data_IF_817460153555
#
_entry.id   IF_817460153555
#
_cell.length_a   1.000
_cell.length_b   1.000
_cell.length_c   1.000
_cell.angle_alpha   90.00
_cell.angle_beta   90.00
_cell.angle_gamma   90.00
#
_symmetry.space_group_name_H-M   'P 1'
#
loop_
_entity.id
_entity.type
_entity.pdbx_description
1 polymer ?
#
# COMPACT_ATOMS: atom_id res chain seq x y z
N UNK A 1 8.04 18.11 4.45
CA UNK A 1 6.66 17.40 4.94
C UNK A 1 6.28 16.35 3.82
N UNK A 2 5.33 15.43 4.24
CA UNK A 2 4.97 14.40 3.69
C UNK A 2 3.42 14.07 3.91
N UNK A 3 2.21 13.89 2.88
CA UNK A 3 1.23 13.23 3.52
C UNK A 3 1.38 12.05 3.32
N UNK A 4 0.48 11.56 4.89
CA UNK A 4 0.55 10.21 5.11
C UNK A 4 -1.01 9.44 5.13
N UNK A 5 -1.40 8.58 4.73
CA UNK A 5 -2.40 7.82 5.08
C UNK A 5 -2.60 6.01 5.38
N UNK A 6 -2.86 6.24 6.55
CA UNK A 6 -2.77 4.95 7.17
C UNK A 6 -3.97 4.31 7.11
N UNK A 7 -4.21 2.50 6.58
CA UNK A 7 -5.46 1.81 6.41
C UNK A 7 -5.26 0.71 7.22
N UNK A 8 -6.14 0.33 8.17
CA UNK A 8 -6.01 -1.15 9.08
C UNK A 8 -7.49 -1.56 8.44
N UNK A 9 -7.00 -2.37 7.40
CA UNK A 9 -8.23 -3.69 6.36
C UNK A 9 -8.48 -4.37 7.80
N UNK A 10 -10.01 -4.46 8.08
CA UNK A 10 -10.33 -5.83 9.13
C UNK A 10 -10.17 -7.26 8.53
N UNK A 11 -10.07 -7.33 7.17
CA UNK A 11 -10.06 -8.71 6.66
C UNK A 11 -8.76 -8.56 5.32
N UNK A 12 -8.13 -7.63 5.58
CA UNK A 12 -6.91 -8.13 4.49
C UNK A 12 -5.65 -9.08 4.84
N UNK A 13 -5.43 -9.75 4.01
CA UNK A 13 -4.04 -10.31 4.32
C UNK A 13 -2.96 -9.36 3.82
N UNK A 14 -1.73 -10.11 4.03
CA UNK A 14 -0.33 -9.72 3.29
C UNK A 14 -0.40 -9.71 2.04
N UNK A 15 -0.65 -10.30 1.11
CA UNK A 15 -0.61 -11.40 0.03
C UNK A 15 -1.49 -10.28 -1.34
N UNK A 16 -2.90 -10.06 -0.71
CA UNK A 16 -3.62 -9.22 -1.02
C UNK A 16 -3.49 -7.84 -1.18
N UNK A 17 -3.17 -7.01 -0.14
CA UNK A 17 -2.21 -5.96 0.15
C UNK A 17 -0.92 -5.73 -1.04
N UNK A 18 -0.40 -7.23 -1.09
CA UNK A 18 0.99 -6.69 -1.75
C UNK A 18 0.54 -7.05 -3.35
N UNK A 19 -0.34 -7.91 -3.89
CA UNK A 19 -1.28 -7.85 -5.25
C UNK A 19 -1.89 -6.60 -5.32
N UNK A 20 -2.74 -6.07 -4.94
CA UNK A 20 -3.07 -4.52 -4.94
C UNK A 20 -1.95 -3.52 -5.86
N UNK A 21 -1.10 -3.43 -4.63
CA UNK A 21 -0.29 -2.54 -4.88
C UNK A 21 0.67 -3.04 -6.36
N UNK A 22 1.09 -4.30 -6.60
CA UNK A 22 1.52 -4.85 -7.72
C UNK A 22 0.62 -4.66 -8.77
N UNK A 23 -0.27 -4.46 -8.41
CA UNK A 23 -1.51 -4.20 -9.67
C UNK A 23 -1.88 -2.37 -10.18
N UNK A 24 -1.64 -1.87 -8.93
CA UNK A 24 -1.43 -0.62 -9.57
C UNK A 24 0.28 0.19 -9.90
N UNK A 25 0.49 -0.94 -10.15
CA UNK A 25 1.95 -0.58 -10.71
C UNK A 25 2.97 -0.18 -9.61
N UNK A 26 2.77 -0.72 -8.26
CA UNK A 26 3.88 -0.56 -7.75
C UNK A 26 5.36 -1.48 -7.96
N UNK A 27 6.39 -0.92 -7.54
CA UNK A 27 7.51 -1.93 -7.54
C UNK A 27 8.05 -2.26 -6.26
N UNK A 28 8.43 -3.30 -5.67
CA UNK A 28 9.17 -3.46 -4.39
C UNK A 28 10.68 -2.75 -4.37
N UNK A 29 10.07 -2.12 -3.33
CA UNK A 29 11.46 -0.91 -3.00
C UNK A 29 12.40 -1.32 -1.63
N UNK A 30 13.72 -0.96 -1.87
CA UNK A 30 14.00 -0.84 -0.22
C UNK A 30 13.95 0.10 0.48
N UNK A 31 13.52 -0.27 1.60
CA UNK A 31 13.35 1.49 2.57
C UNK A 31 14.68 1.10 3.46
N UNK A 32 15.28 2.47 3.44
CA UNK A 32 16.41 2.82 4.03
C UNK A 32 16.12 2.62 5.86
N UNK A 33 15.21 2.54 6.52
CA UNK A 33 15.07 2.48 7.60
C UNK A 33 13.56 1.53 7.81
N UNK A 34 14.38 0.56 8.66
CA UNK A 34 13.76 -1.00 8.62
C UNK A 34 12.33 -0.72 9.92
N UNK A 35 11.11 -0.43 9.24
CA UNK A 35 10.07 -0.31 10.25
C UNK A 35 9.91 -2.04 10.71
N UNK A 36 10.13 -2.66 10.46
CA UNK A 36 9.77 -4.11 10.85
C UNK A 36 10.66 -4.87 10.19
N UNK A 37 10.94 -5.87 10.23
CA UNK A 37 11.78 -7.16 9.80
C UNK A 37 11.03 -8.03 8.64
N UNK A 38 9.23 -7.62 9.00
CA UNK A 38 8.67 -8.56 8.32
C UNK A 38 7.88 -7.64 7.22
N UNK A 39 8.40 -6.14 7.58
CA UNK A 39 7.55 -4.72 6.30
C UNK A 39 7.69 -4.88 4.94
N UNK A 40 6.97 -5.16 4.28
CA UNK A 40 7.05 -4.58 2.59
C UNK A 40 6.84 -3.42 1.99
N UNK A 41 7.37 -3.07 1.87
CA UNK A 41 8.17 -1.80 0.72
C UNK A 41 8.07 -1.59 -0.49
N UNK A 42 7.25 -0.82 -0.96
CA UNK A 42 6.83 -0.60 -2.38
C UNK A 42 6.97 0.81 -2.97
N UNK A 43 7.66 1.32 -3.84
CA UNK A 43 7.30 2.45 -4.52
C UNK A 43 6.35 2.58 -6.13
N UNK A 44 6.03 3.70 -5.79
CA UNK A 44 5.44 3.88 -7.61
C UNK A 44 5.85 4.95 -8.35
N UNK A 45 6.27 5.23 -9.21
CA UNK A 45 6.98 6.70 -9.95
C UNK A 45 6.70 6.25 -11.20
N UNK A 46 6.51 7.66 -12.28
CA UNK A 46 5.91 7.59 -13.35
C UNK A 46 7.14 8.48 -14.16
N UNK A 47 7.93 8.61 -15.15
CA UNK A 47 8.62 9.23 -15.58
C UNK A 47 7.98 9.69 -17.18
N UNK A 48 6.99 8.89 -17.23
CA UNK A 48 5.61 9.34 -18.56
C UNK A 48 5.80 11.03 -18.22
N UNK A 49 6.14 11.86 -19.70
CA UNK A 49 5.72 13.24 -19.84
C UNK A 49 5.78 13.90 -18.30
N UNK A 50 6.75 13.68 -17.55
CA UNK A 50 7.09 14.12 -16.21
C UNK A 50 6.19 14.32 -15.37
N UNK A 51 5.07 13.83 -15.79
CA UNK A 51 4.00 13.97 -14.59
C UNK A 51 4.37 13.16 -13.18
N UNK A 52 5.37 12.49 -12.50
CA UNK A 52 5.95 12.25 -11.26
C UNK A 52 7.13 12.86 -11.08
N UNK A 53 7.07 13.60 -9.92
CA UNK A 53 8.38 13.86 -9.34
C UNK A 53 8.73 13.47 -8.07
N UNK A 54 7.91 12.64 -7.29
CA UNK A 54 8.23 12.74 -5.80
C UNK A 54 8.36 11.04 -6.03
N UNK A 55 6.61 10.64 -6.73
CA UNK A 55 6.53 9.28 -6.14
C UNK A 55 5.49 9.26 -5.33
N UNK A 56 5.39 8.24 -5.09
CA UNK A 56 4.25 7.77 -3.83
C UNK A 56 4.89 5.94 -3.28
N UNK A 57 5.29 6.18 -1.89
CA UNK A 57 5.74 5.13 -1.47
C UNK A 57 4.49 4.05 -0.47
N UNK A 58 4.70 3.34 -0.75
CA UNK A 58 3.89 2.17 0.24
C UNK A 58 4.56 1.37 1.04
N UNK A 59 3.83 1.04 2.29
CA UNK A 59 4.54 -0.11 2.89
C UNK A 59 3.17 -1.06 3.64
N UNK A 60 3.42 -2.13 3.38
CA UNK A 60 2.19 -3.12 4.25
C UNK A 60 3.22 -4.09 5.50
N UNK A 61 2.51 -3.47 6.60
CA UNK A 61 2.92 -3.87 8.06
C UNK A 61 2.08 -4.27 8.83
N UNK A 62 2.48 -5.04 9.68
CA UNK A 62 1.83 -5.47 10.93
C UNK A 62 1.63 -4.41 12.14
N UNK A 63 0.85 -4.19 12.24
CA UNK A 63 0.50 -3.18 13.77
C UNK A 63 0.95 -3.83 14.98
N UNK A 64 1.87 -3.20 16.03
CA UNK A 64 2.67 -3.73 16.96
C UNK A 64 1.80 -3.42 18.09
N UNK A 65 1.24 -4.39 18.91
CA UNK A 65 0.32 -4.12 20.06
C UNK A 65 1.42 -3.66 20.97
N UNK A 66 0.68 -2.44 21.01
CA UNK A 66 1.01 -1.40 22.22
C UNK A 66 0.08 -1.95 23.26
N UNK A 67 0.99 -1.28 24.64
CA UNK A 67 0.54 -1.65 25.81
C UNK A 67 -0.81 -1.15 26.14
N UNK A 68 -1.73 -0.03 25.41
CA UNK A 68 -2.73 0.10 25.31
C UNK A 68 -4.08 -0.08 24.93
N UNK A 69 -3.46 -1.16 23.84
CA UNK A 69 -4.35 -1.77 22.68
C UNK A 69 -4.62 -2.91 23.47
N UNK A 70 -5.78 -4.05 23.56
CA UNK A 70 -5.98 -5.14 23.93
C UNK A 70 -5.40 -5.99 22.63
N UNK A 71 -5.72 -5.24 21.29
CA UNK A 71 -5.43 -6.35 20.13
C UNK A 71 -5.10 -5.17 18.70
N UNK A 72 -4.32 -5.32 18.30
CA UNK A 72 -4.12 -4.30 16.95
C UNK A 72 -5.62 -4.63 15.82
N UNK A 73 -6.02 -3.40 15.26
CA UNK A 73 -7.21 -3.64 14.74
C UNK A 73 -7.50 -4.44 13.23
N UNK A 74 -5.93 -5.27 13.17
CA UNK A 74 -6.28 -5.86 11.62
C UNK A 74 -4.77 -6.77 11.90
N UNK A 75 -4.90 -7.44 11.53
CA UNK A 75 -3.02 -8.01 11.39
C UNK A 75 -1.86 -7.86 10.16
N UNK A 76 -2.69 -6.78 9.12
CA UNK A 76 -1.39 -6.41 8.44
C UNK A 76 -2.70 -4.95 8.22
N UNK A 77 -1.49 -4.06 8.17
CA UNK A 77 -1.96 -2.35 7.37
C UNK A 77 -1.04 -2.19 6.34
N UNK A 78 -1.68 -0.42 5.50
CA UNK A 78 -0.91 -0.54 4.62
C UNK A 78 -0.53 1.06 5.11
N UNK A 79 0.43 1.26 5.05
CA UNK A 79 0.61 3.00 5.44
C UNK A 79 0.89 3.09 3.46
N UNK A 80 0.63 4.61 2.88
CA UNK A 80 0.80 5.65 1.92
C UNK A 80 1.58 6.80 1.84
N UNK A 81 2.26 7.21 1.44
CA UNK A 81 3.13 8.20 1.64
C UNK A 81 3.24 9.40 0.09
N UNK A 82 3.47 10.13 0.12
CA UNK A 82 3.92 11.43 -0.91
C UNK A 82 4.62 12.26 -0.14
N UNK A 83 5.30 12.81 -0.74
CA UNK A 83 5.78 14.66 -0.19
C UNK A 83 4.42 15.72 -0.62
N UNK A 84 4.04 16.42 0.73
CA UNK A 84 2.63 17.76 0.73
C UNK A 84 3.18 18.22 -0.82
N UNK A 85 4.67 18.60 -1.39
CA UNK A 85 5.05 19.10 -2.55
C UNK A 85 4.50 18.67 -3.80
N UNK A 86 4.29 17.37 -3.56
CA UNK A 86 4.14 16.05 -4.31
C UNK A 86 3.37 16.64 -6.06
N UNK A 87 3.71 15.76 -6.97
CA UNK A 87 2.70 16.31 -8.36
C UNK A 87 1.44 16.10 -8.42
N UNK A 88 0.05 16.57 -9.22
CA UNK A 88 -1.01 16.06 -9.03
C UNK A 88 -1.28 14.61 -9.51
N UNK A 89 -0.01 13.91 -10.27
CA UNK A 89 -0.37 12.56 -10.86
C UNK A 89 0.37 11.72 -9.44
N UNK A 90 1.32 11.90 -8.68
CA UNK A 90 1.42 11.25 -7.27
C UNK A 90 0.17 11.37 -5.74
N UNK A 91 0.10 12.68 -6.22
CA UNK A 91 -1.50 12.95 -4.94
C UNK A 91 -2.82 11.62 -5.79
N UNK A 92 -2.95 11.88 -6.80
CA UNK A 92 -4.71 11.17 -7.58
C UNK A 92 -3.58 9.49 -7.42
N UNK A 93 -2.04 9.01 -7.88
CA UNK A 93 -2.04 7.76 -7.28
C UNK A 93 -2.29 7.78 -6.12
N UNK A 94 -1.95 7.83 -5.08
CA UNK A 94 -2.23 7.95 -3.61
C UNK A 94 -3.85 7.68 -3.65
N UNK A 95 -4.60 8.53 -3.66
CA UNK A 95 -6.11 8.60 -3.21
C UNK A 95 -6.38 7.58 -4.33
N UNK A 96 -6.23 6.82 -5.00
CA UNK A 96 -6.64 5.87 -6.05
C UNK A 96 -5.81 4.80 -5.65
N UNK A 97 -5.20 4.64 -4.75
CA UNK A 97 -4.85 3.29 -3.75
C UNK A 97 -5.88 3.00 -2.46
N UNK A 98 -5.80 4.35 -2.18
CA UNK A 98 -6.54 4.64 -0.65
C UNK A 98 -7.58 4.17 -1.05
N UNK A 99 -8.65 4.88 -2.16
CA UNK A 99 -9.54 3.94 -2.69
C UNK A 99 -10.04 2.83 -2.81
N UNK A 100 -9.57 2.15 -3.92
CA UNK A 100 -8.95 0.52 -4.50
C UNK A 100 -9.11 -0.30 -3.12
N UNK A 101 -8.04 0.06 -1.98
CA UNK A 101 -8.28 -0.81 -0.71
C UNK A 101 -9.65 -0.93 -0.08
N UNK A 102 -9.61 0.17 -0.04
CA UNK A 102 -11.19 0.19 1.24
C UNK A 102 -11.96 0.18 0.28
N UNK A 103 -12.55 -0.09 -0.95
CA UNK A 103 -13.52 -0.63 -2.36
C UNK A 103 -13.35 -2.28 -1.46
N UNK A 104 -11.92 -2.83 -2.10
CA UNK A 104 -11.48 -4.26 -1.72
C UNK A 104 -12.01 -4.56 -0.40
N UNK A 105 -11.98 -4.05 0.43
CA UNK A 105 -12.18 -4.49 1.79
C UNK A 105 -13.62 -4.61 1.91
N UNK A 106 -14.52 -3.72 1.24
CA UNK A 106 -15.83 -3.81 1.75
C UNK A 106 -16.42 -5.02 0.32
N UNK A 107 -15.99 -5.22 -0.21
CA UNK A 107 -16.51 -6.60 -0.96
C UNK A 107 -15.56 -7.91 -0.63
N UNK A 108 -14.23 -7.69 0.28
CA UNK A 108 -13.97 -8.64 0.84
C UNK A 108 -12.76 -9.49 -0.46
N UNK A 109 -11.28 -8.90 -0.29
CA UNK A 109 -10.32 -9.51 -0.99
C UNK A 109 -10.33 -10.84 -1.70
N UNK A 110 -10.67 -10.64 -2.89
CA UNK A 110 -10.69 -11.94 -3.72
C UNK A 110 -8.95 -12.66 -4.11
N UNK A 111 -8.69 -13.20 -3.16
CA UNK A 111 -7.92 -14.42 -3.30
C UNK A 111 -8.06 -14.92 -4.20
N UNK A 112 -8.20 -15.13 -5.22
CA UNK A 112 -7.82 -16.84 -5.72
C UNK A 112 -6.30 -16.47 -6.60
N UNK A 113 -5.29 -16.83 -6.29
CA UNK A 113 -3.96 -16.92 -6.89
C UNK A 113 -4.28 -18.50 -7.76
N UNK A 114 -4.60 -18.26 -8.43
CA UNK A 114 -4.60 -19.46 -10.13
C UNK A 114 -5.31 -19.75 -10.65
N UNK A 115 -5.80 -19.16 -11.58
CA UNK A 115 -6.71 -20.00 -12.71
C UNK A 115 -5.85 -19.69 -14.22
N UNK A 116 -4.94 -20.51 -14.37
CA UNK A 116 -4.65 -21.14 -15.68
C UNK A 116 -4.82 -20.62 -16.78
N UNK A 117 -4.21 -19.30 -17.83
CA UNK A 117 -4.14 -19.10 -19.15
C UNK A 117 -2.94 -19.82 -20.00
N UNK A 118 -3.53 -20.89 -20.23
CA UNK A 118 -3.29 -22.27 -21.25
C UNK A 118 -4.44 -22.71 -21.58
N UNK A 119 -4.42 -21.66 -22.87
CA UNK A 119 -5.29 -22.06 -24.35
C UNK A 119 -4.51 -21.67 -25.42
#
# INVERSE_FOLDING_TARGET
>A
MSIGIELYPKTADKQGLKALLVELGFVPAKHLFDRSKAALHFRWFSDFEYQSYDGVEATIFSPAKTAEAASPPCAWALHTRTRASASPADRKHQNLVVRTARAEQAHGFSGDPGLIGSD
#
